data_IF_044534426457
#
_entry.id   IF_044534426457
#
_cell.length_a   1.000
_cell.length_b   1.000
_cell.length_c   1.000
_cell.angle_alpha   90.00
_cell.angle_beta   90.00
_cell.angle_gamma   90.00
#
_symmetry.space_group_name_H-M   'P 1'
#
loop_
_entity.id
_entity.type
_entity.pdbx_description
1 polymer ?
#
# COMPACT_ATOMS: atom_id res chain seq x y z
N UNK A 1 23.84 30.96 14.07
CA UNK A 1 23.02 30.11 13.61
C UNK A 1 22.64 30.86 12.11
N UNK A 2 22.04 32.35 12.21
CA UNK A 2 21.42 31.84 10.89
C UNK A 2 22.27 32.71 9.65
N UNK A 3 23.47 32.85 9.94
CA UNK A 3 24.54 33.31 9.03
C UNK A 3 25.10 31.73 8.47
N UNK A 4 24.91 30.69 9.16
CA UNK A 4 25.18 29.23 9.01
C UNK A 4 24.05 28.54 8.14
N UNK A 5 22.84 28.81 8.25
CA UNK A 5 21.48 28.65 7.42
C UNK A 5 22.19 29.26 6.00
N UNK A 6 22.13 30.79 6.25
CA UNK A 6 22.08 31.39 4.83
C UNK A 6 23.31 31.16 4.11
N UNK A 7 24.26 30.67 4.43
CA UNK A 7 25.54 30.23 3.75
C UNK A 7 25.47 28.74 3.17
N UNK A 8 24.19 27.56 4.16
CA UNK A 8 23.91 26.58 3.41
C UNK A 8 22.95 26.73 2.58
N UNK A 9 22.01 27.95 2.68
CA UNK A 9 21.12 28.16 1.38
C UNK A 9 21.41 28.64 0.12
N UNK A 10 22.57 29.36 0.46
CA UNK A 10 23.44 29.68 -0.99
C UNK A 10 24.12 29.29 -1.64
N UNK A 11 24.91 28.11 -0.79
CA UNK A 11 25.58 26.84 -1.11
C UNK A 11 25.22 25.64 -1.77
N UNK A 12 23.60 25.79 -1.91
CA UNK A 12 22.67 24.74 -2.41
C UNK A 12 21.90 25.53 -3.10
N UNK A 13 21.88 26.86 -3.44
CA UNK A 13 20.86 27.26 -3.95
C UNK A 13 20.81 26.97 -5.66
N UNK A 14 21.83 26.73 -6.62
CA UNK A 14 21.77 26.10 -7.95
C UNK A 14 21.18 24.90 -7.94
N UNK A 15 21.32 23.93 -7.08
CA UNK A 15 21.04 22.70 -7.25
C UNK A 15 19.19 22.90 -6.92
N UNK A 16 18.63 23.84 -5.25
CA UNK A 16 17.67 24.00 -5.54
C UNK A 16 17.29 24.79 -6.62
N UNK A 17 17.41 25.42 -7.69
CA UNK A 17 16.82 26.30 -8.86
C UNK A 17 16.56 25.27 -9.75
N UNK A 18 17.41 24.54 -9.97
CA UNK A 18 17.35 23.49 -11.10
C UNK A 18 16.22 22.43 -10.75
N UNK A 19 16.12 22.17 -9.05
CA UNK A 19 15.48 21.58 -8.80
C UNK A 19 13.63 22.17 -8.90
N UNK A 20 13.39 23.15 -8.47
CA UNK A 20 12.49 23.89 -8.52
C UNK A 20 11.98 24.29 -10.20
N UNK A 21 12.61 24.51 -10.62
CA UNK A 21 12.68 24.46 -12.55
C UNK A 21 11.53 23.31 -12.97
N UNK A 22 12.35 22.11 -12.11
CA UNK A 22 11.35 20.89 -12.53
C UNK A 22 10.18 20.39 -12.22
N UNK A 23 9.79 21.13 -11.29
CA UNK A 23 8.20 21.37 -10.38
C UNK A 23 7.40 21.61 -11.52
N UNK A 24 5.91 20.76 -11.59
CA UNK A 24 5.12 21.67 -12.24
C UNK A 24 4.26 22.26 -11.39
N UNK A 25 3.62 23.00 -11.37
CA UNK A 25 2.26 23.88 -10.63
C UNK A 25 1.43 22.67 -10.65
N UNK A 26 1.08 21.69 -10.69
CA UNK A 26 0.34 20.91 -10.26
C UNK A 26 0.85 20.11 -8.98
N UNK A 27 2.41 19.93 -9.05
CA UNK A 27 3.32 19.22 -7.81
C UNK A 27 2.99 19.89 -6.91
N UNK A 28 3.18 21.58 -7.03
CA UNK A 28 2.90 22.54 -6.00
C UNK A 28 1.71 22.25 -5.34
N UNK A 29 0.44 22.53 -6.16
CA UNK A 29 -1.06 22.23 -5.39
C UNK A 29 -1.02 20.77 -5.10
N UNK A 30 -0.49 19.93 -5.38
CA UNK A 30 -0.15 18.55 -4.84
C UNK A 30 -0.05 18.70 -3.03
N UNK A 31 1.57 19.38 -2.87
CA UNK A 31 1.98 19.57 -1.86
C UNK A 31 1.05 20.29 -0.78
N UNK A 32 0.63 21.52 -1.79
CA UNK A 32 -0.16 22.24 -0.67
C UNK A 32 -1.23 21.33 0.23
N UNK A 33 -1.88 21.20 -0.72
CA UNK A 33 -3.19 19.99 -0.48
C UNK A 33 -2.84 18.90 0.26
N UNK A 34 -1.76 18.40 0.65
CA UNK A 34 -0.91 17.12 1.54
C UNK A 34 -1.02 17.89 2.45
N UNK A 35 0.02 19.28 2.50
CA UNK A 35 0.11 20.07 3.30
C UNK A 35 -1.26 20.39 4.14
N UNK A 36 -1.91 20.67 4.19
CA UNK A 36 -3.16 21.31 4.48
C UNK A 36 -3.89 20.04 4.93
N UNK A 37 -4.09 19.04 4.25
CA UNK A 37 -4.62 17.34 5.80
C UNK A 37 -4.00 17.07 6.08
N UNK A 38 -2.63 16.79 6.53
CA UNK A 38 -1.76 16.34 7.63
C UNK A 38 -1.44 17.62 8.91
N UNK A 39 -1.18 18.82 8.34
CA UNK A 39 -0.80 19.86 9.22
C UNK A 39 -2.05 20.76 9.80
N UNK A 40 -3.08 20.59 8.99
CA UNK A 40 -4.01 21.54 9.39
C UNK A 40 -5.75 21.04 9.49
N UNK A 41 -6.05 19.67 8.79
CA UNK A 41 -6.86 19.04 9.12
C UNK A 41 -6.48 18.00 10.42
N UNK A 42 -5.52 17.47 10.43
CA UNK A 42 -5.20 16.36 11.45
C UNK A 42 -5.25 16.64 13.00
N UNK A 43 -4.52 18.02 13.24
CA UNK A 43 -4.55 18.48 14.60
C UNK A 43 -5.75 18.66 15.40
N UNK A 44 -6.89 19.13 14.46
CA UNK A 44 -8.33 19.32 15.05
C UNK A 44 -9.33 18.24 15.13
N UNK A 45 -8.70 16.91 14.69
CA UNK A 45 -9.63 15.72 14.74
C UNK A 45 -9.53 15.23 16.31
N UNK A 46 -10.69 15.33 16.84
CA UNK A 46 -10.62 14.06 17.64
C UNK A 46 -10.03 12.91 18.28
N UNK A 47 -9.13 12.77 19.28
CA UNK A 47 -8.35 10.97 19.19
C UNK A 47 -9.47 10.42 20.54
N UNK A 48 -10.97 10.31 19.82
CA UNK A 48 -11.78 9.65 20.94
C UNK A 48 -12.12 8.18 20.06
N UNK A 49 -12.50 7.56 20.23
CA UNK A 49 -13.43 6.69 19.84
C UNK A 49 -14.66 6.80 20.18
N UNK A 50 -15.41 6.80 19.15
CA UNK A 50 -16.47 6.79 18.31
C UNK A 50 -17.44 5.25 18.60
N UNK A 51 -18.59 5.13 18.94
CA UNK A 51 -19.88 4.24 18.82
C UNK A 51 -21.13 5.31 17.76
N UNK A 52 -21.21 4.04 16.60
CA UNK A 52 -22.59 4.47 15.86
C UNK A 52 -23.44 4.71 16.70
N UNK A 53 -23.84 4.09 18.00
CA UNK A 53 -24.94 4.78 18.85
C UNK A 53 -24.36 6.29 19.61
N UNK A 54 -23.62 6.35 19.46
CA UNK A 54 -23.47 7.65 19.92
C UNK A 54 -24.38 8.76 19.28
N UNK A 55 -24.50 8.67 18.23
CA UNK A 55 -25.36 9.34 17.01
C UNK A 55 -26.98 9.32 17.86
N UNK A 56 -27.65 10.22 18.81
CA UNK A 56 -28.69 10.25 18.85
C UNK A 56 -29.67 9.64 18.18
N UNK A 57 -29.91 10.35 16.60
CA UNK A 57 -31.09 9.65 15.76
C UNK A 57 -30.48 7.90 15.81
N UNK A 58 -29.61 7.67 15.76
CA UNK A 58 -29.23 6.44 15.68
C UNK A 58 -29.97 5.19 16.43
N UNK A 59 -28.94 5.63 17.77
CA UNK A 59 -29.53 5.42 19.06
C UNK A 59 -30.99 4.78 18.77
N UNK A 60 -31.99 6.08 18.86
CA UNK A 60 -33.36 6.48 18.99
C UNK A 60 -34.07 5.04 17.89
N UNK A 61 -33.67 5.16 16.52
CA UNK A 61 -33.47 3.83 16.01
C UNK A 61 -33.78 2.47 16.09
N UNK A 62 -32.59 2.81 16.50
CA UNK A 62 -32.02 0.98 17.20
C UNK A 62 -32.56 0.40 18.43
N UNK A 63 -33.33 1.16 19.24
CA UNK A 63 -33.75 1.57 20.61
C UNK A 63 -34.78 0.28 20.53
N UNK A 64 -35.55 -0.35 19.67
CA UNK A 64 -37.01 -1.51 19.35
C UNK A 64 -36.04 -2.72 19.31
N UNK A 65 -34.99 -2.76 18.64
CA UNK A 65 -33.93 -4.05 18.19
C UNK A 65 -32.72 -4.01 19.20
N UNK A 66 -33.04 -4.41 20.56
CA UNK A 66 -31.95 -4.21 21.85
C UNK A 66 -30.46 -5.49 21.37
N UNK A 67 -31.01 -6.38 20.77
CA UNK A 67 -29.86 -7.16 20.25
C UNK A 67 -29.04 -6.32 19.07
N UNK A 68 -29.24 -6.11 18.38
CA UNK A 68 -29.36 -5.40 17.03
C UNK A 68 -28.45 -3.93 17.76
N UNK A 69 -28.76 -3.50 18.68
CA UNK A 69 -28.22 -2.39 19.14
C UNK A 69 -27.25 -2.63 19.84
N UNK A 70 -27.04 -3.94 20.73
CA UNK A 70 -25.50 -4.28 21.47
C UNK A 70 -25.27 -4.67 20.63
N UNK A 71 -25.03 -5.26 19.31
CA UNK A 71 -24.09 -5.49 18.10
C UNK A 71 -23.41 -4.44 17.60
N UNK A 72 -24.22 -3.35 17.23
CA UNK A 72 -23.84 -2.23 16.72
C UNK A 72 -22.68 -1.13 17.72
N UNK A 73 -22.76 -1.65 18.82
CA UNK A 73 -22.60 -0.48 20.20
C UNK A 73 -20.88 -1.62 20.22
N UNK A 74 -20.82 -2.62 19.81
CA UNK A 74 -19.41 -3.10 19.64
C UNK A 74 -18.58 -2.80 18.53
N UNK A 75 -18.85 -2.14 17.60
CA UNK A 75 -18.29 -1.64 16.51
C UNK A 75 -18.09 -0.02 16.86
N UNK A 76 -16.75 0.32 17.82
CA UNK A 76 -16.16 0.89 18.50
C UNK A 76 -14.63 1.29 17.49
N UNK A 77 -14.94 1.15 16.47
CA UNK A 77 -13.72 1.31 15.23
C UNK A 77 -13.87 3.10 14.82
N UNK A 78 -14.08 3.84 15.34
CA UNK A 78 -14.64 5.24 14.80
C UNK A 78 -13.71 6.01 15.26
N UNK A 79 -12.48 5.74 15.59
CA UNK A 79 -11.81 7.03 15.69
C UNK A 79 -11.30 8.15 14.55
N UNK A 80 -11.62 9.09 14.58
CA UNK A 80 -11.53 10.02 13.15
C UNK A 80 -9.93 10.88 13.24
N UNK A 81 -9.69 10.86 14.50
CA UNK A 81 -7.96 10.93 14.28
C UNK A 81 -6.76 9.99 13.54
N UNK A 82 -7.01 8.55 13.82
CA UNK A 82 -7.04 7.28 13.94
C UNK A 82 -6.76 7.47 12.34
N UNK A 83 -8.09 7.30 11.80
CA UNK A 83 -8.43 6.97 10.54
C UNK A 83 -7.95 8.23 9.79
N UNK A 84 -7.89 9.67 9.62
CA UNK A 84 -7.35 10.64 9.12
C UNK A 84 -5.75 10.34 9.38
N UNK A 85 -5.15 10.09 9.63
CA UNK A 85 -4.02 9.42 10.65
C UNK A 85 -3.56 8.35 9.21
N UNK A 86 -4.25 7.34 9.50
CA UNK A 86 -4.16 6.62 7.97
C UNK A 86 -4.22 7.24 6.65
N UNK A 87 -5.25 8.13 6.20
CA UNK A 87 -5.27 7.99 5.08
C UNK A 87 -3.93 9.42 5.07
N UNK A 88 -3.29 10.05 5.38
CA UNK A 88 -1.89 10.92 5.81
C UNK A 88 -1.26 10.26 5.55
N UNK A 89 -1.09 8.92 6.28
CA UNK A 89 -0.04 8.25 5.78
C UNK A 89 0.67 7.79 4.89
N UNK A 90 -0.81 6.73 4.27
CA UNK A 90 -0.79 6.23 3.07
C UNK A 90 -0.60 7.44 1.64
N UNK A 91 -1.18 8.69 1.89
CA UNK A 91 -0.78 9.56 0.78
C UNK A 91 0.76 10.31 0.71
N UNK A 92 0.99 10.70 2.10
CA UNK A 92 1.92 10.87 2.11
C UNK A 92 3.12 9.77 1.63
N UNK A 93 3.66 8.76 1.82
CA UNK A 93 3.84 7.37 1.40
C UNK A 93 3.82 7.51 -0.38
N UNK A 94 2.85 7.61 -0.82
CA UNK A 94 2.59 7.71 -2.31
C UNK A 94 3.26 9.22 -2.70
N UNK A 95 2.85 10.27 -2.11
CA UNK A 95 3.32 11.69 -2.36
C UNK A 95 5.29 11.42 -2.96
N UNK A 96 5.46 10.56 -1.29
CA UNK A 96 7.28 10.62 -1.44
C UNK A 96 7.76 10.28 -2.42
N UNK A 97 7.01 9.25 -2.77
CA UNK A 97 7.32 8.18 -3.92
C UNK A 97 7.41 8.63 -5.35
N UNK A 98 6.00 9.43 -5.81
CA UNK A 98 5.63 10.25 -6.78
C UNK A 98 7.07 11.29 -6.91
N UNK A 99 7.26 11.91 -5.92
CA UNK A 99 8.20 12.77 -6.11
C UNK A 99 9.36 12.21 -6.38
N UNK A 100 10.13 11.40 -5.69
CA UNK A 100 10.94 10.16 -6.53
C UNK A 100 11.27 9.93 -7.63
N UNK A 101 9.76 9.43 -7.97
CA UNK A 101 9.79 9.16 -9.52
C UNK A 101 9.94 10.53 -10.91
N UNK A 102 9.57 11.71 -10.02
CA UNK A 102 9.58 13.08 -11.00
C UNK A 102 11.17 13.84 -10.58
N UNK A 103 11.84 13.30 -9.72
CA UNK A 103 13.16 14.01 -9.54
C UNK A 103 14.17 13.04 -10.60
N UNK A 104 14.04 11.50 -10.06
CA UNK A 104 15.24 10.60 -10.49
C UNK A 104 15.18 10.87 -12.00
N UNK A 105 13.89 10.93 -12.85
CA UNK A 105 12.83 10.90 -14.90
C UNK A 105 12.56 9.21 -14.57
N UNK A 106 11.72 9.70 -15.45
CA UNK A 106 11.03 8.34 -15.84
C UNK A 106 11.36 8.44 -17.01
N UNK A 107 12.57 8.39 -17.45
CA UNK A 107 13.56 8.17 -18.39
C UNK A 107 14.50 6.71 -18.78
N UNK A 108 14.88 6.52 -17.34
CA UNK A 108 15.99 5.80 -17.00
C UNK A 108 15.78 4.11 -17.05
N UNK A 109 14.73 4.06 -17.90
CA UNK A 109 14.25 2.36 -18.01
C UNK A 109 13.06 1.88 -17.05
N UNK A 110 12.48 0.59 -17.24
CA UNK A 110 11.83 -0.01 -16.49
C UNK A 110 11.66 -0.44 -15.14
N UNK A 111 12.87 -0.78 -15.17
CA UNK A 111 13.36 -1.10 -13.52
C UNK A 111 13.27 -0.03 -12.80
N UNK A 112 13.89 1.29 -13.17
CA UNK A 112 13.86 1.89 -11.90
C UNK A 112 12.50 2.87 -11.83
N UNK A 113 11.93 2.66 -12.88
CA UNK A 113 10.12 3.26 -13.41
C UNK A 113 9.74 1.88 -12.32
N UNK A 114 9.96 0.82 -12.35
CA UNK A 114 8.84 -0.05 -11.85
C UNK A 114 9.30 -0.23 -9.68
N UNK A 115 10.90 -0.18 -9.65
CA UNK A 115 10.77 0.08 -8.55
C UNK A 115 10.19 1.46 -7.87
N UNK A 116 10.28 2.56 -8.35
CA UNK A 116 9.84 3.31 -7.73
C UNK A 116 8.01 3.66 -7.89
N UNK A 117 7.61 3.03 -8.72
CA UNK A 117 6.16 2.86 -9.27
C UNK A 117 5.90 1.66 -8.24
N UNK A 118 6.38 0.54 -8.00
CA UNK A 118 6.23 -0.20 -6.59
C UNK A 118 5.90 0.41 -5.94
N UNK A 119 6.57 1.38 -5.27
CA UNK A 119 6.48 2.68 -3.98
C UNK A 119 4.95 2.93 -3.95
N UNK A 120 4.37 3.45 -5.03
CA UNK A 120 3.48 4.00 -5.53
C UNK A 120 2.33 3.03 -5.27
N UNK A 121 2.18 2.58 -6.50
CA UNK A 121 1.43 1.12 -6.41
C UNK A 121 1.85 0.12 -7.45
N UNK A 122 2.16 -1.06 -6.84
CA UNK A 122 2.68 -2.00 -7.34
C UNK A 122 1.61 -3.02 -8.28
N UNK A 123 -0.20 -2.43 -8.14
CA UNK A 123 -1.02 -3.04 -8.99
C UNK A 123 -1.31 -2.18 -9.90
N UNK A 124 -0.93 -0.90 -9.95
CA UNK A 124 -0.75 -0.38 -11.16
C UNK A 124 0.28 -0.43 -12.12
N UNK A 125 1.79 -0.77 -11.53
CA UNK A 125 2.43 -1.08 -12.48
C UNK A 125 2.37 -2.32 -13.11
N UNK A 126 2.07 -3.15 -12.43
CA UNK A 126 1.55 -4.59 -13.31
C UNK A 126 0.92 -3.88 -14.28
N UNK A 127 -0.79 -3.47 -14.13
CA UNK A 127 -1.47 -3.16 -15.27
C UNK A 127 -0.65 -2.76 -16.59
N UNK A 128 -0.13 -1.60 -16.04
CA UNK A 128 0.58 -0.77 -17.41
C UNK A 128 1.44 -1.79 -17.54
N UNK A 129 2.53 -2.67 -17.29
CA UNK A 129 3.52 -3.92 -17.74
C UNK A 129 2.90 -4.78 -18.85
N UNK A 130 1.81 -4.98 -18.04
CA UNK A 130 1.12 -6.06 -18.87
C UNK A 130 0.39 -5.64 -20.14
N UNK A 131 -0.33 -4.99 -19.94
CA UNK A 131 -0.94 -4.08 -21.11
C UNK A 131 0.10 -3.86 -22.06
N UNK A 132 1.45 -3.35 -22.16
CA UNK A 132 2.34 -3.13 -23.03
C UNK A 132 3.16 -4.13 -23.17
N UNK A 133 3.26 -5.34 -22.76
CA UNK A 133 3.79 -6.82 -23.06
C UNK A 133 3.12 -7.45 -24.22
N UNK A 134 2.03 -6.88 -25.13
CA UNK A 134 1.45 -7.53 -25.64
C UNK A 134 1.79 -7.32 -27.11
N UNK A 135 2.02 -8.14 -27.98
CA UNK A 135 2.52 -8.07 -29.58
C UNK A 135 4.25 -7.75 -29.08
N UNK A 136 4.93 -7.90 -27.82
CA UNK A 136 6.28 -7.74 -27.87
C UNK A 136 7.11 -8.72 -27.91
N UNK A 137 8.32 -8.82 -28.94
CA UNK A 137 9.13 -10.01 -29.10
C UNK A 137 9.73 -10.10 -27.63
N UNK A 138 10.19 -9.28 -27.04
CA UNK A 138 11.02 -9.37 -25.91
C UNK A 138 9.89 -8.67 -24.62
N UNK A 139 9.75 -9.84 -23.34
CA UNK A 139 8.78 -9.89 -22.88
C UNK A 139 10.07 -9.78 -21.72
N UNK A 140 11.74 -9.93 -21.11
CA UNK A 140 11.92 -9.86 -20.13
C UNK A 140 11.70 -8.78 -19.26
N UNK A 141 12.33 -7.92 -19.96
CA UNK A 141 12.10 -6.37 -18.68
C UNK A 141 10.46 -6.19 -18.41
N UNK A 142 9.03 -6.86 -19.27
CA UNK A 142 8.41 -6.30 -18.15
C UNK A 142 8.18 -7.67 -17.32
N UNK A 143 8.22 -8.87 -17.40
CA UNK A 143 8.96 -9.58 -15.75
C UNK A 143 9.02 -8.95 -15.20
N UNK A 144 10.36 -8.40 -15.60
CA UNK A 144 11.35 -7.91 -14.47
C UNK A 144 10.59 -6.69 -13.36
N UNK A 145 10.03 -5.96 -14.40
CA UNK A 145 9.40 -5.07 -13.94
C UNK A 145 8.42 -5.22 -12.45
N UNK A 146 7.20 -6.11 -13.23
CA UNK A 146 6.15 -6.43 -12.80
C UNK A 146 6.68 -7.19 -11.36
N UNK A 147 7.83 -8.02 -11.32
CA UNK A 147 8.33 -8.97 -10.24
C UNK A 147 8.99 -7.93 -9.26
N UNK A 148 9.67 -6.82 -10.02
CA UNK A 148 10.45 -6.11 -8.56
C UNK A 148 9.05 -5.16 -7.95
N UNK A 149 8.27 -4.68 -8.55
CA UNK A 149 7.14 -3.99 -8.13
C UNK A 149 6.64 -4.43 -6.85
N UNK A 150 6.06 -6.28 -6.80
CA UNK A 150 5.77 -6.95 -6.16
C UNK A 150 6.87 -7.07 -4.98
N UNK A 151 8.02 -7.26 -4.95
CA UNK A 151 8.69 -7.55 -3.85
C UNK A 151 9.01 -5.79 -3.25
N UNK A 152 9.07 -5.24 -3.91
CA UNK A 152 8.56 -3.88 -3.22
C UNK A 152 7.66 -3.65 -1.91
N UNK A 153 6.23 -4.00 -3.03
CA UNK A 153 5.20 -4.25 -2.22
C UNK A 153 5.70 -4.86 -0.77
N UNK A 154 6.06 -5.77 -1.09
CA UNK A 154 6.51 -6.59 0.20
C UNK A 154 7.25 -5.67 1.40
N UNK A 155 8.19 -5.31 1.14
CA UNK A 155 8.85 -3.86 1.97
C UNK A 155 7.72 -2.94 2.61
N UNK A 156 7.32 -2.06 1.38
CA UNK A 156 6.15 -1.43 2.25
C UNK A 156 5.27 -1.78 3.00
N UNK A 157 4.42 -3.23 3.07
CA UNK A 157 3.82 -3.52 4.15
C UNK A 157 4.24 -3.63 5.18
N UNK A 158 5.78 -4.16 5.09
CA UNK A 158 6.42 -4.33 6.83
C UNK A 158 6.62 -2.91 6.94
N UNK A 159 7.13 -1.39 6.33
CA UNK A 159 6.82 -0.24 6.56
C UNK A 159 5.62 0.26 7.22
N UNK A 160 4.64 0.22 6.58
CA UNK A 160 3.80 0.30 7.07
C UNK A 160 3.06 -0.28 8.66
N UNK A 161 3.06 -1.42 8.72
CA UNK A 161 3.49 -2.60 10.10
C UNK A 161 4.27 -1.61 10.98
N UNK A 162 5.67 -1.42 10.73
CA UNK A 162 6.30 -0.77 11.42
C UNK A 162 5.69 0.25 12.13
N UNK A 163 5.02 1.11 11.45
CA UNK A 163 4.55 2.52 11.72
C UNK A 163 3.58 2.53 12.40
N UNK A 164 2.53 1.20 12.16
CA UNK A 164 1.15 1.57 13.08
C UNK A 164 1.30 0.60 14.41
N UNK A 165 2.11 -1.03 14.30
CA UNK A 165 2.11 -1.56 15.23
C UNK A 165 3.28 -2.03 15.18
N UNK A 166 4.62 -1.70 15.79
CA UNK A 166 6.06 -2.08 15.83
C UNK A 166 6.36 -3.72 16.25
N UNK A 167 5.10 -4.22 17.58
CA UNK A 167 5.30 -5.16 17.79
C UNK A 167 5.04 -6.42 16.89
N UNK A 168 4.44 -6.37 16.04
CA UNK A 168 3.93 -6.92 15.13
C UNK A 168 5.87 -7.65 13.81
N UNK A 169 6.23 -6.25 13.88
CA UNK A 169 7.06 -6.44 12.94
C UNK A 169 8.32 -7.62 13.07
N UNK A 170 8.02 -7.67 14.50
CA UNK A 170 9.04 -9.08 14.62
C UNK A 170 8.65 -10.91 13.66
N UNK A 171 7.43 -10.76 14.04
CA UNK A 171 6.57 -11.74 13.59
C UNK A 171 6.19 -11.75 12.22
N UNK A 172 6.79 -10.48 11.08
CA UNK A 172 5.93 -10.61 9.76
C UNK A 172 7.62 -9.88 9.03
N UNK A 173 8.32 -9.91 9.92
CA UNK A 173 9.96 -9.60 8.88
C UNK A 173 10.22 -10.31 8.61
N UNK A 174 10.56 -12.04 9.19
CA UNK A 174 10.72 -12.77 8.21
C UNK A 174 10.44 -13.23 6.91
N UNK A 175 8.34 -13.24 7.06
CA UNK A 175 8.10 -14.11 5.98
C UNK A 175 8.34 -12.71 4.68
N UNK A 176 7.65 -11.50 5.03
CA UNK A 176 7.71 -10.44 4.10
C UNK A 176 9.35 -10.24 3.17
N UNK A 177 10.36 -10.46 4.29
CA UNK A 177 11.67 -10.30 3.50
C UNK A 177 12.21 -11.03 2.78
N UNK A 178 11.36 -12.77 3.09
CA UNK A 178 11.95 -13.72 2.62
C UNK A 178 10.84 -13.66 1.23
N UNK A 179 10.10 -13.65 1.10
CA UNK A 179 9.09 -13.11 -0.24
C UNK A 179 10.10 -12.29 -0.87
N UNK A 180 10.04 -11.08 -0.14
CA UNK A 180 10.80 -9.78 -1.09
C UNK A 180 12.22 -10.47 -1.82
N UNK A 181 13.07 -11.36 -0.72
CA UNK A 181 13.93 -11.51 -1.31
C UNK A 181 13.83 -12.78 -2.88
N UNK A 182 12.91 -13.38 -2.48
CA UNK A 182 13.21 -14.35 -3.68
C UNK A 182 12.66 -13.65 -5.13
N UNK A 183 11.91 -12.71 -4.69
CA UNK A 183 11.40 -11.66 -6.01
C UNK A 183 12.64 -10.86 -6.33
N UNK A 184 13.26 -10.27 -5.43
CA UNK A 184 14.22 -9.65 -5.85
C UNK A 184 15.63 -10.13 -6.72
N UNK A 185 15.78 -11.34 -6.12
CA UNK A 185 16.65 -12.62 -6.83
C UNK A 185 16.07 -12.96 -7.95
N UNK A 186 15.18 -13.12 -8.39
CA UNK A 186 14.53 -13.95 -9.52
C UNK A 186 14.44 -12.61 -10.65
N UNK A 187 14.16 -11.23 -9.67
CA UNK A 187 13.86 -10.41 -10.98
C UNK A 187 15.70 -9.83 -11.22
N UNK A 188 16.72 -9.99 -10.45
CA UNK A 188 18.33 -9.45 -10.72
C UNK A 188 18.41 -11.08 -12.01
N UNK A 189 17.98 -12.12 -11.39
CA UNK A 189 18.07 -13.62 -12.67
C UNK A 189 17.72 -13.31 -14.02
N UNK A 190 16.52 -12.58 -13.95
CA UNK A 190 15.96 -12.46 -15.05
C UNK A 190 16.32 -11.55 -16.31
N UNK A 191 16.65 -10.32 -15.50
CA UNK A 191 17.43 -8.87 -15.82
C UNK A 191 19.17 -9.41 -16.50
N UNK A 192 19.70 -10.26 -16.00
CA UNK A 192 20.73 -11.19 -16.91
C UNK A 192 20.43 -11.78 -17.89
N UNK A 193 19.63 -12.19 -18.09
CA UNK A 193 19.08 -12.81 -19.40
C UNK A 193 19.35 -12.54 -20.51
N UNK A 194 18.80 -11.47 -20.56
CA UNK A 194 18.75 -10.17 -22.10
C UNK A 194 18.81 -9.08 -21.25
N UNK A 195 19.98 -8.10 -21.63
CA UNK A 195 20.17 -7.06 -21.53
C UNK A 195 19.45 -6.16 -22.94
N UNK A 196 17.96 -5.65 -22.90
CA UNK A 196 17.72 -5.08 -23.96
C UNK A 196 16.72 -3.59 -22.75
N UNK A 197 17.65 -2.58 -23.38
CA UNK A 197 16.76 -1.35 -23.16
C UNK A 197 15.72 -0.97 -23.94
N UNK A 198 14.30 -1.49 -23.31
CA UNK A 198 13.20 -0.94 -23.63
C UNK A 198 12.73 0.19 -22.85
N UNK A 199 13.06 1.65 -23.63
CA UNK A 199 12.54 2.27 -23.21
C UNK A 199 10.80 2.55 -22.90
N UNK A 200 10.60 2.24 -22.50
CA UNK A 200 8.55 2.19 -22.06
C UNK A 200 8.92 3.18 -20.52
N UNK A 201 7.84 4.13 -20.63
CA UNK A 201 7.37 5.18 -19.93
C UNK A 201 6.28 4.76 -19.31
N UNK A 202 6.77 4.36 -17.89
CA UNK A 202 5.28 4.18 -16.90
C UNK A 202 4.56 5.50 -16.72
N UNK A 203 3.77 5.66 -17.18
CA UNK A 203 2.60 6.59 -16.62
C UNK A 203 2.26 6.62 -15.15
N UNK A 204 2.45 7.68 -14.54
CA UNK A 204 1.86 7.56 -13.15
C UNK A 204 1.24 8.91 -13.51
N UNK A 205 -0.19 8.88 -13.15
CA UNK A 205 -0.78 10.19 -13.04
C UNK A 205 -0.64 10.74 -11.82
N UNK A 206 -0.64 12.14 -11.26
CA UNK A 206 -0.33 12.57 -10.22
C UNK A 206 -1.09 11.80 -8.97
N UNK A 207 -0.80 11.29 -7.85
CA UNK A 207 -0.92 9.88 -6.72
C UNK A 207 -2.01 11.02 -5.93
N UNK A 208 -1.53 12.43 -6.24
CA UNK A 208 -2.40 13.40 -5.14
C UNK A 208 -3.51 14.33 -5.86
N UNK A 209 -4.35 13.75 -5.88
CA UNK A 209 -5.59 14.64 -5.55
C UNK A 209 -6.45 14.06 -4.34
N UNK A 210 -6.89 15.25 -3.70
CA UNK A 210 -7.99 15.21 -2.34
C UNK A 210 -8.91 13.91 -2.25
N UNK A 211 -9.39 13.97 -3.82
CA UNK A 211 -10.43 13.08 -4.22
C UNK A 211 -9.85 11.18 -3.64
N UNK A 212 -8.71 11.05 -3.98
CA UNK A 212 -7.94 9.38 -4.10
C UNK A 212 -7.86 9.53 -2.26
N UNK A 213 -7.39 10.72 -1.75
CA UNK A 213 -7.47 10.32 -0.77
C UNK A 213 -8.82 10.27 0.16
N UNK A 214 -9.84 11.15 -0.13
CA UNK A 214 -11.00 10.57 0.53
C UNK A 214 -11.60 9.15 0.41
N UNK A 215 -11.24 8.73 -0.77
CA UNK A 215 -11.51 7.38 -1.19
C UNK A 215 -11.01 6.02 -0.90
N UNK A 216 -9.56 6.78 -0.48
CA UNK A 216 -8.80 5.55 0.63
C UNK A 216 -9.18 5.52 1.99
N UNK A 217 -9.81 6.83 2.20
CA UNK A 217 -10.02 7.08 3.74
C UNK A 217 -11.43 6.38 3.65
N UNK A 218 -12.66 6.54 3.01
CA UNK A 218 -13.59 5.99 2.76
C UNK A 218 -13.70 4.29 2.39
N UNK A 219 -12.88 3.71 1.56
CA UNK A 219 -12.68 2.69 1.76
C UNK A 219 -11.50 1.79 3.14
N UNK A 220 -11.14 2.69 3.34
CA UNK A 220 -10.36 1.82 5.14
C UNK A 220 -11.69 1.97 5.83
N UNK A 221 -12.17 2.88 5.83
CA UNK A 221 -13.47 2.94 7.13
C UNK A 221 -14.58 1.38 6.58
N UNK A 222 -14.17 1.42 5.81
CA UNK A 222 -15.70 0.52 5.47
C UNK A 222 -14.51 -1.09 5.33
N UNK A 223 -13.50 -1.38 5.14
CA UNK A 223 -12.58 -2.54 5.72
C UNK A 223 -12.60 -2.81 7.02
N UNK A 224 -12.25 -1.69 7.60
CA UNK A 224 -12.30 -1.25 9.24
C UNK A 224 -13.54 -1.80 9.81
N UNK A 225 -14.66 -1.85 9.25
CA UNK A 225 -15.87 -1.92 9.70
C UNK A 225 -16.30 -3.48 9.42
N UNK A 226 -15.85 -3.63 8.56
CA UNK A 226 -16.28 -5.47 7.77
C UNK A 226 -15.55 -6.17 8.24
N UNK A 227 -13.93 -5.79 8.77
CA UNK A 227 -12.98 -6.85 9.88
C UNK A 227 -13.64 -6.80 11.04
N UNK A 228 -14.31 -5.81 11.74
CA UNK A 228 -14.49 -5.74 13.21
C UNK A 228 -15.78 -6.86 12.93
N UNK A 229 -16.86 -6.44 12.02
CA UNK A 229 -17.86 -7.02 11.92
C UNK A 229 -17.96 -8.70 11.62
N UNK A 230 -16.89 -8.62 10.77
CA UNK A 230 -16.65 -10.26 10.50
C UNK A 230 -16.07 -10.83 11.72
N UNK A 231 -15.27 -10.21 12.45
CA UNK A 231 -14.19 -10.71 13.69
C UNK A 231 -15.51 -10.99 14.96
N UNK A 232 -16.80 -10.50 15.09
CA UNK A 232 -17.70 -10.24 15.95
C UNK A 232 -18.11 -11.34 15.38
N UNK A 233 -18.55 -11.40 14.02
CA UNK A 233 -19.31 -13.00 14.03
C UNK A 233 -18.69 -14.33 13.91
N UNK A 234 -17.88 -14.46 13.48
CA UNK A 234 -16.68 -15.33 13.17
C UNK A 234 -15.47 -15.53 13.83
N UNK A 235 -15.21 -14.43 14.43
CA UNK A 235 -13.98 -14.54 15.38
C UNK A 235 -12.52 -14.50 14.28
N UNK A 236 -11.47 -15.29 14.89
CA UNK A 236 -10.29 -14.99 13.68
C UNK A 236 -10.66 -15.91 12.43
N UNK A 237 -11.29 -16.68 12.24
CA UNK A 237 -11.75 -16.87 10.45
C UNK A 237 -12.37 -15.80 10.00
N UNK A 238 -13.18 -14.95 10.60
CA UNK A 238 -13.86 -13.45 9.83
C UNK A 238 -12.83 -12.70 9.43
N UNK A 239 -11.86 -12.70 10.69
CA UNK A 239 -10.57 -11.53 9.79
C UNK A 239 -9.82 -12.48 8.69
N UNK A 240 -10.15 -13.52 8.86
CA UNK A 240 -8.87 -14.59 7.46
C UNK A 240 -9.44 -14.33 6.50
N UNK A 241 -11.26 -14.01 6.35
CA UNK A 241 -11.80 -14.09 5.20
C UNK A 241 -12.55 -12.35 5.15
N UNK A 242 -11.62 -11.86 5.63
CA UNK A 242 -11.76 -9.72 5.81
C UNK A 242 -10.28 -10.04 5.02
N UNK A 243 -9.25 -10.56 5.17
CA UNK A 243 -7.83 -10.33 4.85
C UNK A 243 -7.87 -10.59 3.30
N UNK A 244 -8.83 -11.73 3.02
CA UNK A 244 -8.60 -12.58 1.35
C UNK A 244 -9.41 -11.38 0.53
N UNK A 245 -10.43 -11.03 1.19
CA UNK A 245 -11.40 -10.35 0.18
C UNK A 245 -10.80 -8.68 0.08
N UNK A 246 -10.32 -8.28 1.22
CA UNK A 246 -9.70 -6.56 1.32
C UNK A 246 -8.64 -6.89 -0.14
N UNK A 247 -7.85 -8.12 0.67
CA UNK A 247 -6.56 -8.06 -0.26
C UNK A 247 -6.86 -8.13 -1.64
N UNK A 248 -7.51 -8.74 -2.07
CA UNK A 248 -8.16 -8.91 -3.83
C UNK A 248 -8.26 -7.14 -4.20
N UNK A 249 -8.59 -6.48 -3.67
CA UNK A 249 -8.77 -4.72 -3.77
C UNK A 249 -8.36 -4.07 -3.59
N UNK A 250 -7.19 -4.21 -2.31
CA UNK A 250 -5.90 -3.55 -1.85
C UNK A 250 -5.34 -3.83 -0.56
N UNK A 251 -4.07 -4.16 -0.76
CA UNK A 251 -3.07 -4.45 0.46
C UNK A 251 -3.14 -4.03 1.87
N UNK A 252 -3.11 -2.09 1.16
CA UNK A 252 -2.76 -1.34 2.33
C UNK A 252 -3.78 -1.29 3.60
N UNK A 253 -5.01 -0.88 3.27
CA UNK A 253 -6.22 -0.56 3.71
C UNK A 253 -6.78 -1.81 4.72
N UNK A 254 -6.39 -3.17 4.51
CA UNK A 254 -6.50 -4.36 5.46
C UNK A 254 -4.94 -4.49 6.17
N UNK A 255 -4.32 -4.14 5.65
CA UNK A 255 -3.22 -3.86 6.74
C UNK A 255 -2.56 -2.88 7.70
N UNK A 256 -3.24 -1.76 7.62
CA UNK A 256 -3.28 -0.72 8.33
C UNK A 256 -4.88 -1.35 9.13
N UNK A 257 -5.57 -1.72 8.78
CA UNK A 257 -7.09 -2.07 10.01
C UNK A 257 -6.21 -3.53 10.96
N UNK A 258 -5.80 -4.35 10.41
CA UNK A 258 -5.18 -5.45 11.06
C UNK A 258 -3.71 -4.87 12.27
N UNK A 259 -3.13 -4.35 12.14
CA UNK A 259 -2.51 -3.57 12.54
C UNK A 259 -2.66 -2.84 13.84
N UNK A 260 -4.23 -1.94 12.89
CA UNK A 260 -4.15 -1.44 14.52
C UNK A 260 -5.31 -2.06 15.89
N UNK A 261 -6.11 -3.03 14.98
CA UNK A 261 -7.06 -3.68 15.63
C UNK A 261 -5.96 -4.86 16.61
N UNK A 262 -5.09 -5.08 16.30
CA UNK A 262 -4.29 -5.72 16.84
C UNK A 262 -3.45 -4.84 18.49
N UNK A 263 -3.81 -3.38 18.22
CA UNK A 263 -3.65 -2.90 19.44
C UNK A 263 -4.63 -2.32 20.40
N UNK A 264 -6.12 -2.91 19.65
CA UNK A 264 -6.99 -3.03 20.71
C UNK A 264 -7.45 -4.13 21.05
N UNK A 265 -7.17 -5.56 21.06
CA UNK A 265 -7.29 -6.47 21.13
C UNK A 265 -7.58 -7.31 20.54
N UNK A 266 -7.08 -7.25 19.17
CA UNK A 266 -6.95 -8.77 18.24
C UNK A 266 -5.86 -9.51 18.80
N UNK A 267 -5.77 -10.90 18.93
CA UNK A 267 -4.51 -11.44 19.14
C UNK A 267 -3.52 -11.24 17.74
N UNK A 268 -2.51 -11.00 18.37
CA UNK A 268 -1.16 -11.14 17.33
C UNK A 268 -0.54 -11.96 16.38
N UNK A 269 -1.25 -12.97 16.59
CA UNK A 269 -1.15 -14.40 15.64
C UNK A 269 -2.11 -13.86 14.74
N UNK A 270 -3.30 -13.95 15.21
CA UNK A 270 -4.34 -13.64 14.15
C UNK A 270 -4.04 -12.34 12.73
N UNK A 271 -3.84 -11.13 13.42
CA UNK A 271 -3.10 -10.05 12.46
C UNK A 271 -2.20 -10.69 11.63
N UNK A 272 -0.80 -11.41 12.45
CA UNK A 272 -0.19 -11.68 11.00
C UNK A 272 -0.46 -12.70 10.35
N UNK A 273 -1.20 -13.69 10.43
CA UNK A 273 -1.88 -14.37 9.69
C UNK A 273 -2.86 -13.80 8.44
N UNK A 274 -3.56 -13.39 9.29
CA UNK A 274 -4.42 -12.00 8.46
C UNK A 274 -3.79 -10.54 7.14
N UNK A 275 -2.92 -10.51 7.67
CA UNK A 275 -1.97 -9.63 7.14
C UNK A 275 -0.89 -10.26 5.89
N UNK A 276 -0.77 -11.58 6.19
CA UNK A 276 0.30 -12.44 5.25
C UNK A 276 -0.60 -12.93 4.05
N UNK A 277 -2.04 -13.63 4.77
CA UNK A 277 -2.84 -13.88 3.90
C UNK A 277 -3.56 -12.98 2.45
N UNK A 278 -3.72 -11.47 3.38
CA UNK A 278 -3.82 -10.46 2.35
C UNK A 278 -2.96 -9.81 1.31
N UNK A 279 -1.66 -10.11 1.86
CA UNK A 279 -0.80 -9.80 1.29
C UNK A 279 -0.85 -11.28 -0.31
N UNK A 280 -0.88 -12.51 0.39
CA UNK A 280 -0.93 -13.02 -0.94
C UNK A 280 -2.30 -13.09 -1.80
N UNK A 281 -3.45 -12.74 -1.42
CA UNK A 281 -4.66 -12.30 -1.97
C UNK A 281 -4.46 -11.40 -3.39
N UNK A 282 -3.70 -10.13 -3.19
CA UNK A 282 -2.85 -9.16 -3.58
C UNK A 282 -2.56 -9.51 -4.60
N UNK A 283 -1.09 -10.66 -4.37
CA UNK A 283 -0.36 -11.17 -4.64
C UNK A 283 -0.78 -11.59 -6.07
N UNK A 284 -2.01 -12.60 -6.07
CA UNK A 284 -2.61 -13.62 -6.93
C UNK A 284 -3.61 -12.80 -7.99
N UNK A 285 -4.15 -11.60 -7.32
CA UNK A 285 -4.74 -10.49 -8.57
C UNK A 285 -3.78 -10.21 -9.54
N UNK A 286 -2.07 -9.83 -9.19
CA UNK A 286 -1.37 -9.31 -9.88
C UNK A 286 -1.19 -10.39 -10.95
N UNK A 287 -1.09 -11.69 -10.55
CA UNK A 287 -0.79 -12.94 -11.38
C UNK A 287 -1.89 -12.64 -12.25
N UNK A 288 -3.30 -12.74 -12.06
CA UNK A 288 -4.48 -12.45 -12.50
C UNK A 288 -4.42 -11.43 -13.48
N UNK A 289 -3.97 -10.50 -13.52
CA UNK A 289 -3.80 -9.22 -14.09
C UNK A 289 -2.75 -9.59 -15.25
N UNK A 290 -1.91 -9.92 -14.97
CA UNK A 290 -0.60 -10.23 -15.87
C UNK A 290 -1.59 -11.77 -16.65
N UNK A 291 -2.23 -12.17 -16.47
CA UNK A 291 -1.96 -13.31 -17.17
C UNK A 291 -3.56 -12.80 -18.37
N UNK A 292 -4.65 -11.93 -17.67
CA UNK A 292 -5.86 -11.72 -18.89
C UNK A 292 -5.43 -10.14 -19.71
N UNK A 293 -4.16 -9.37 -18.97
CA UNK A 293 -4.14 -7.81 -19.56
C UNK A 293 -2.97 -8.22 -20.44
N UNK A 294 -1.97 -9.38 -20.17
CA UNK A 294 -0.13 -9.67 -20.50
C UNK A 294 -0.12 -10.08 -21.70
N UNK A 295 0.84 -10.28 -22.41
CA UNK A 295 1.76 -11.58 -23.19
C UNK A 295 1.79 -12.60 -21.87
N UNK A 296 1.14 -13.78 -22.75
CA UNK A 296 1.14 -15.16 -22.06
C UNK A 296 2.40 -15.78 -21.54
N UNK A 297 3.52 -15.75 -22.46
CA UNK A 297 5.08 -16.11 -21.98
C UNK A 297 5.14 -15.37 -20.87
N UNK A 298 5.19 -14.04 -20.68
CA UNK A 298 5.31 -13.31 -19.95
C UNK A 298 4.66 -13.10 -18.51
N UNK A 299 3.04 -13.86 -18.31
CA UNK A 299 2.34 -14.22 -17.53
C UNK A 299 2.42 -15.36 -16.97
N UNK A 300 3.14 -16.02 -17.56
CA UNK A 300 3.83 -17.41 -16.84
C UNK A 300 4.94 -17.81 -15.91
N UNK A 301 5.96 -16.98 -16.66
CA UNK A 301 6.90 -16.49 -15.84
C UNK A 301 6.94 -15.31 -14.67
N UNK A 302 5.73 -14.68 -14.59
CA UNK A 302 5.08 -13.80 -13.33
C UNK A 302 5.01 -14.90 -12.19
N UNK A 303 3.72 -15.48 -13.15
CA UNK A 303 2.83 -16.68 -12.32
C UNK A 303 4.31 -17.19 -11.32
N UNK A 304 5.27 -17.89 -12.13
CA UNK A 304 5.99 -18.84 -11.44
C UNK A 304 6.61 -18.59 -10.23
N UNK A 305 7.26 -16.94 -10.66
CA UNK A 305 8.29 -15.99 -9.62
C UNK A 305 7.52 -15.51 -8.31
N UNK A 306 6.56 -15.05 -8.81
CA UNK A 306 5.26 -14.53 -7.88
C UNK A 306 4.79 -15.94 -6.75
N UNK A 307 4.31 -17.08 -7.51
CA UNK A 307 4.02 -18.41 -6.52
C UNK A 307 5.23 -18.91 -5.80
N UNK A 308 6.42 -18.82 -6.00
CA UNK A 308 7.50 -19.45 -5.55
C UNK A 308 7.68 -18.26 -4.30
N UNK A 309 7.74 -17.13 -4.59
CA UNK A 309 7.86 -16.08 -3.52
C UNK A 309 6.75 -16.17 -2.26
N UNK A 310 5.60 -16.46 -3.01
CA UNK A 310 4.06 -16.54 -1.58
C UNK A 310 4.34 -17.80 -0.81
N UNK A 311 4.72 -19.05 -1.53
CA UNK A 311 5.12 -20.38 -0.87
C UNK A 311 6.76 -20.03 0.14
N UNK A 312 7.65 -19.96 -0.38
CA UNK A 312 8.53 -19.35 0.61
C UNK A 312 8.28 -18.57 1.64
N UNK A 313 7.37 -17.62 1.50
CA UNK A 313 6.95 -17.01 2.50
C UNK A 313 5.75 -17.17 3.32
N UNK A 314 4.89 -17.54 2.95
CA UNK A 314 4.08 -18.76 3.90
C UNK A 314 4.78 -19.62 4.93
N UNK A 315 5.72 -20.72 4.13
CA UNK A 315 6.53 -21.35 4.39
C UNK A 315 7.15 -21.02 6.16
N UNK A 316 7.95 -19.69 6.00
CA UNK A 316 8.44 -18.95 7.19
C UNK A 316 7.76 -18.37 8.03
N UNK A 317 6.46 -18.13 7.26
CA UNK A 317 5.30 -17.74 8.10
C UNK A 317 4.79 -18.63 9.10
N UNK A 318 4.70 -19.93 9.14
CA UNK A 318 4.56 -21.34 9.59
C UNK A 318 5.04 -21.73 10.69
N UNK A 319 6.41 -21.02 10.50
CA UNK A 319 7.66 -21.56 11.21
C UNK A 319 7.91 -20.54 12.39
N UNK A 320 7.20 -19.37 12.35
CA UNK A 320 7.69 -18.11 13.22
C UNK A 320 6.48 -18.25 14.03
#
# INVERSE_FOLDING_TARGET
IIAVIVASLLAVKEHLHKFAKKIQMNEVFAAIKFALISIIILPFLPNENYSILDVNVISKLLAPFPSFSSFIGQLDVFNLFKIWLMVVFISGLSFVAYILVRLIGSEKGIGLTSFLGGMVSSTAVTVSLSEKSKGKKFITPFVFGIVLASSIMFIRVLIEVAVINNSLVSKLILPLIAMAFVGLISAFIVSKIKKQDVKEKVSFKSPFALGHALKFGLFFVFILVLSKTLFLLFGDKGIYIAALVAGLADVDAIVLTLSSLALTGLEPRVAVLGIILAVCSNTLVKIGIAYFSGDKKMAKRVLIILVLSLIVGISVALLV
#
